data_IF_566951337264
#
_entry.id   IF_566951337264
#
_cell.length_a   1.000
_cell.length_b   1.000
_cell.length_c   1.000
_cell.angle_alpha   90.00
_cell.angle_beta   90.00
_cell.angle_gamma   90.00
#
_symmetry.space_group_name_H-M   'P 1'
#
loop_
_entity.id
_entity.type
_entity.pdbx_description
1 polymer ?
#
# COMPACT_ATOMS: atom_id res chain seq x y z
N UNK A 1 10.40 33.97 25.39
CA UNK A 1 10.43 32.53 25.90
C UNK A 1 9.62 31.99 24.63
N UNK A 2 10.55 31.40 24.02
CA UNK A 2 9.61 30.33 22.92
C UNK A 2 10.83 29.39 22.49
N UNK A 3 11.36 28.38 23.12
CA UNK A 3 12.30 27.15 22.99
C UNK A 3 11.64 25.97 23.81
N UNK A 4 10.01 26.29 24.28
CA UNK A 4 9.66 24.39 25.02
C UNK A 4 9.20 23.85 23.96
N UNK A 5 8.84 23.75 22.61
CA UNK A 5 7.68 23.15 21.65
C UNK A 5 8.95 22.05 21.36
N UNK A 6 10.15 22.59 21.11
CA UNK A 6 10.64 21.42 20.35
C UNK A 6 11.74 19.74 20.49
N UNK A 7 11.46 20.44 22.33
CA UNK A 7 12.13 19.09 22.51
C UNK A 7 11.12 17.98 23.58
N UNK A 8 10.23 17.94 23.56
CA UNK A 8 9.38 17.01 24.27
C UNK A 8 9.51 15.19 24.37
N UNK A 9 9.24 14.82 25.12
CA UNK A 9 9.81 12.99 24.56
C UNK A 9 8.52 13.03 24.23
N UNK A 10 7.30 13.17 24.43
CA UNK A 10 5.60 13.34 23.96
C UNK A 10 5.67 12.99 22.48
N UNK A 11 5.97 13.91 21.67
CA UNK A 11 6.23 13.53 19.66
C UNK A 11 6.81 12.15 19.43
N UNK A 12 7.35 11.24 20.20
CA UNK A 12 8.06 10.14 19.97
C UNK A 12 7.12 9.18 20.66
N UNK A 13 6.00 9.49 21.59
CA UNK A 13 4.80 8.79 21.78
C UNK A 13 4.03 8.85 20.89
N UNK A 14 3.20 9.96 20.55
CA UNK A 14 2.56 10.17 18.90
C UNK A 14 3.07 9.45 18.05
N UNK A 15 4.83 9.46 17.70
CA UNK A 15 4.91 8.68 16.59
C UNK A 15 4.51 7.15 16.76
N UNK A 16 5.25 6.58 18.17
CA UNK A 16 4.47 5.38 18.69
C UNK A 16 3.33 4.79 18.30
N UNK A 17 2.11 5.91 18.86
CA UNK A 17 0.96 5.10 18.73
C UNK A 17 0.26 5.79 17.11
N UNK A 18 0.64 6.46 16.80
CA UNK A 18 0.62 6.78 14.81
C UNK A 18 1.15 5.57 13.98
N UNK A 19 2.34 4.54 14.65
CA UNK A 19 3.12 3.76 14.08
C UNK A 19 1.85 1.95 14.00
N UNK A 20 1.62 2.17 15.61
CA UNK A 20 0.59 1.40 15.76
C UNK A 20 -0.15 1.55 15.01
N UNK A 21 -1.42 2.44 14.69
CA UNK A 21 -2.32 2.62 14.12
C UNK A 21 -2.59 2.44 12.80
N UNK A 22 -1.65 2.56 12.23
CA UNK A 22 -1.34 2.45 11.01
C UNK A 22 -0.92 0.70 10.61
N UNK A 23 -0.26 0.23 11.41
CA UNK A 23 0.41 -1.24 11.10
C UNK A 23 -0.52 -2.08 11.16
N UNK A 24 -1.36 -1.54 12.26
CA UNK A 24 -2.68 -2.46 12.61
C UNK A 24 -3.82 -2.19 11.43
N UNK A 25 -3.95 -1.34 11.08
CA UNK A 25 -4.66 -1.02 9.29
C UNK A 25 -3.78 -1.87 8.39
N UNK A 26 -2.60 -1.84 8.12
CA UNK A 26 -1.79 -2.67 6.88
C UNK A 26 -1.98 -4.45 6.92
N UNK A 27 -1.80 -4.29 8.36
CA UNK A 27 -1.93 -5.91 9.13
C UNK A 27 -3.63 -6.46 8.40
N UNK A 28 -5.13 -5.84 8.85
CA UNK A 28 -5.91 -5.90 8.03
C UNK A 28 -6.41 -6.22 6.70
N UNK A 29 -5.46 -4.79 5.80
CA UNK A 29 -5.67 -5.02 4.36
C UNK A 29 -5.13 -6.01 4.03
N UNK A 30 -4.09 -7.06 4.71
CA UNK A 30 -3.59 -8.03 3.91
C UNK A 30 -4.37 -8.81 4.23
N UNK A 31 -5.17 -8.94 4.98
CA UNK A 31 -5.63 -10.45 6.11
C UNK A 31 -6.43 -11.46 4.63
N UNK A 32 -6.87 -11.40 3.73
CA UNK A 32 -7.13 -11.86 2.84
C UNK A 32 -6.24 -13.01 2.19
N UNK A 33 -5.16 -12.64 2.08
CA UNK A 33 -4.11 -13.52 1.32
C UNK A 33 -3.81 -14.68 2.19
N UNK A 34 -3.38 -14.52 3.37
CA UNK A 34 -3.01 -15.92 4.39
C UNK A 34 -4.38 -16.66 4.35
N UNK A 35 -5.78 -16.43 3.92
CA UNK A 35 -6.83 -17.06 4.33
C UNK A 35 -7.23 -17.45 3.07
N UNK A 36 -6.83 -17.19 1.93
CA UNK A 36 -7.22 -17.80 0.87
C UNK A 36 -7.69 -19.07 0.37
N UNK A 37 -7.02 -19.84 0.23
CA UNK A 37 -6.79 -20.96 0.35
C UNK A 37 -7.78 -21.27 1.31
N UNK A 38 -7.95 -21.67 2.60
CA UNK A 38 -9.30 -21.36 3.90
C UNK A 38 -10.80 -21.07 3.48
N UNK A 39 -10.58 -20.27 2.35
CA UNK A 39 -11.92 -19.29 1.83
C UNK A 39 -12.11 -20.59 0.69
N UNK A 40 -11.38 -20.78 -0.05
CA UNK A 40 -11.65 -21.37 -1.30
C UNK A 40 -12.13 -22.96 -0.38
N UNK A 41 -11.57 -23.45 0.25
CA UNK A 41 -11.74 -24.93 0.46
C UNK A 41 -12.76 -25.54 1.32
N UNK A 42 -12.96 -24.26 2.61
CA UNK A 42 -14.52 -24.44 3.31
C UNK A 42 -15.67 -23.57 2.85
N UNK A 43 -15.33 -22.60 2.23
CA UNK A 43 -16.43 -21.66 1.85
C UNK A 43 -16.97 -22.08 0.56
N UNK A 44 -15.82 -22.64 -0.84
CA UNK A 44 -16.18 -22.45 -2.00
C UNK A 44 -15.93 -21.52 -2.74
N UNK A 45 -15.64 -20.27 -2.22
CA UNK A 45 -14.79 -19.00 -2.65
C UNK A 45 -14.22 -19.04 -3.98
N UNK A 46 -14.91 -18.25 -5.23
CA UNK A 46 -13.77 -18.56 -6.36
C UNK A 46 -12.67 -17.60 -6.34
N UNK A 47 -12.21 -17.54 -7.55
CA UNK A 47 -10.67 -16.32 -7.03
C UNK A 47 -11.19 -14.99 -7.60
N UNK A 48 -12.16 -14.98 -8.13
CA UNK A 48 -13.07 -13.61 -8.45
C UNK A 48 -13.82 -13.44 -7.32
N UNK A 49 -13.92 -13.78 -6.32
CA UNK A 49 -14.77 -13.81 -4.95
C UNK A 49 -13.41 -13.05 -4.29
N UNK A 50 -12.07 -13.73 -4.17
CA UNK A 50 -10.90 -13.29 -3.47
C UNK A 50 -10.32 -11.63 -3.94
N UNK A 51 -10.64 -11.54 -5.45
CA UNK A 51 -9.81 -10.39 -5.44
C UNK A 51 -11.09 -9.19 -5.56
N UNK A 52 -12.36 -9.65 -5.62
CA UNK A 52 -13.62 -8.87 -5.21
C UNK A 52 -13.59 -8.18 -3.55
N UNK A 53 -12.87 -9.29 -2.40
CA UNK A 53 -12.63 -9.03 -1.18
C UNK A 53 -11.61 -8.08 -1.49
N UNK A 54 -10.45 -7.89 -2.18
CA UNK A 54 -9.19 -6.96 -1.70
C UNK A 54 -9.95 -6.13 -2.69
N UNK A 55 -10.27 -5.86 -3.85
CA UNK A 55 -10.15 -4.69 -4.88
C UNK A 55 -11.33 -3.96 -4.48
N UNK A 56 -12.64 -4.23 -3.56
CA UNK A 56 -13.64 -3.44 -3.08
C UNK A 56 -13.00 -2.20 -1.57
N UNK A 57 -11.99 -2.54 -0.91
CA UNK A 57 -11.24 -1.84 -0.41
C UNK A 57 -10.71 -0.33 -1.41
N UNK A 58 -10.50 -0.25 -2.39
CA UNK A 58 -10.07 0.65 -3.30
C UNK A 58 -11.05 1.67 -3.58
N UNK A 59 -12.20 1.16 -4.07
CA UNK A 59 -13.63 2.00 -3.83
C UNK A 59 -13.89 2.98 -3.56
N UNK A 60 -14.18 3.12 -2.07
CA UNK A 60 -13.77 4.55 -0.65
C UNK A 60 -12.97 5.47 -1.10
N UNK A 61 -11.72 4.76 -1.18
CA UNK A 61 -10.12 5.61 -1.21
C UNK A 61 -10.01 6.40 -2.10
N UNK A 62 -11.10 6.28 -3.16
CA UNK A 62 -11.07 7.23 -4.65
C UNK A 62 -12.34 8.62 -4.03
N UNK A 63 -13.34 8.36 -3.29
CA UNK A 63 -13.97 9.24 -2.70
C UNK A 63 -12.96 10.20 -1.57
N UNK A 64 -12.83 9.25 -0.80
CA UNK A 64 -12.28 9.68 0.27
C UNK A 64 -10.75 10.46 0.56
N UNK A 65 -10.00 10.22 -0.68
CA UNK A 65 -8.83 11.07 -1.07
C UNK A 65 -9.56 12.34 -0.84
N UNK A 66 -10.28 13.14 -1.25
CA UNK A 66 -10.57 14.11 -1.43
C UNK A 66 -11.18 15.01 -0.29
N UNK A 67 -11.73 14.10 0.68
CA UNK A 67 -12.58 14.81 1.99
C UNK A 67 -11.73 14.81 2.97
N UNK A 68 -10.89 13.33 2.83
CA UNK A 68 -10.15 13.13 3.90
C UNK A 68 -9.26 14.67 4.74
N UNK A 69 -8.82 15.36 4.28
CA UNK A 69 -8.11 16.62 3.86
C UNK A 69 -8.88 17.78 4.39
N UNK A 70 -9.89 17.58 3.99
CA UNK A 70 -11.15 18.90 4.70
C UNK A 70 -11.51 18.28 6.17
N UNK A 71 -11.75 16.81 6.43
CA UNK A 71 -12.40 16.39 7.52
C UNK A 71 -10.74 16.68 8.62
N UNK A 72 -9.63 16.59 8.35
CA UNK A 72 -8.80 16.86 8.99
C UNK A 72 -8.64 18.23 9.55
N UNK A 73 -8.87 18.96 8.48
CA UNK A 73 -8.65 20.93 8.80
C UNK A 73 -9.98 21.12 9.36
N UNK A 74 -11.22 20.76 9.43
CA UNK A 74 -12.26 21.10 10.18
C UNK A 74 -12.02 20.17 11.52
N UNK A 75 -11.81 19.10 12.15
CA UNK A 75 -12.14 18.58 13.03
C UNK A 75 -10.60 18.25 14.01
N UNK A 76 -9.56 17.89 13.24
CA UNK A 76 -8.52 17.62 13.51
C UNK A 76 -7.18 15.96 13.29
N UNK A 77 -6.29 16.43 12.91
CA UNK A 77 -6.15 14.90 12.46
C UNK A 77 -6.19 13.72 14.03
N UNK A 78 -5.74 14.07 14.77
CA UNK A 78 -6.10 12.99 15.80
C UNK A 78 -7.76 12.32 16.37
N UNK A 79 -8.45 13.61 15.98
CA UNK A 79 -9.96 12.87 15.84
C UNK A 79 -10.72 12.17 14.90
N UNK A 80 -9.98 13.06 13.82
CA UNK A 80 -10.13 11.67 12.45
C UNK A 80 -9.21 10.54 12.83
N UNK A 81 -8.36 10.69 13.02
CA UNK A 81 -7.64 9.31 12.81
C UNK A 81 -8.59 8.35 13.86
N UNK A 82 -8.89 8.72 14.94
CA UNK A 82 -9.40 8.19 16.07
C UNK A 82 -11.32 7.15 15.46
N UNK A 83 -11.97 7.84 14.56
CA UNK A 83 -13.39 7.85 14.06
C UNK A 83 -12.74 6.73 12.70
N UNK A 84 -11.78 7.07 12.11
CA UNK A 84 -11.24 6.53 11.24
C UNK A 84 -10.87 5.06 11.72
N UNK A 85 -9.97 4.96 12.87
CA UNK A 85 -10.15 3.43 13.21
C UNK A 85 -10.96 2.83 13.66
N UNK A 86 -11.67 3.67 14.55
CA UNK A 86 -13.38 3.13 15.08
C UNK A 86 -14.10 2.56 13.75
N UNK A 87 -14.12 3.01 12.23
CA UNK A 87 -15.03 2.31 11.18
C UNK A 87 -14.02 1.27 10.86
N UNK A 88 -12.40 1.24 11.00
CA UNK A 88 -11.88 -0.09 10.75
C UNK A 88 -12.14 -1.19 11.39
N UNK A 89 -12.16 -1.05 12.63
CA UNK A 89 -12.59 -2.34 13.50
C UNK A 89 -14.01 -2.59 13.17
N UNK A 90 -15.07 -1.74 12.61
CA UNK A 90 -16.66 -2.19 12.19
C UNK A 90 -16.18 -3.19 11.18
N UNK A 91 -15.43 -2.33 10.35
CA UNK A 91 -15.23 -3.45 9.08
C UNK A 91 -14.38 -4.75 8.66
N UNK A 92 -13.51 -4.76 9.89
CA UNK A 92 -13.00 -6.08 10.15
C UNK A 92 -13.76 -6.84 10.80
N UNK A 93 -14.93 -6.29 12.14
CA UNK A 93 -15.57 -7.37 12.80
C UNK A 93 -16.68 -7.63 11.87
N UNK A 94 -17.13 -7.31 10.77
CA UNK A 94 -18.12 -7.51 9.99
C UNK A 94 -17.71 -8.68 8.66
N UNK A 95 -16.12 -8.10 8.18
CA UNK A 95 -15.38 -8.82 7.62
C UNK A 95 -15.69 -10.67 8.06
N UNK A 96 -14.56 -10.28 9.66
CA UNK A 96 -15.22 -11.86 10.35
C UNK A 96 -16.03 -12.44 10.59
N UNK A 97 -17.36 -11.45 10.85
CA UNK A 97 -18.73 -12.23 10.67
C UNK A 97 -18.83 -13.30 9.31
N UNK A 98 -18.26 -12.85 7.75
CA UNK A 98 -18.34 -13.71 7.00
C UNK A 98 -19.80 -14.23 6.64
N UNK A 99 -20.32 -13.73 7.16
CA UNK A 99 -21.87 -14.72 6.14
C UNK A 99 -22.73 -13.34 5.96
N UNK A 100 -23.99 -13.61 5.47
CA UNK A 100 -23.40 -13.91 3.88
C UNK A 100 -21.92 -13.41 2.94
N UNK A 101 -21.39 -13.93 1.94
CA UNK A 101 -20.43 -12.88 1.21
C UNK A 101 -20.61 -11.81 1.20
N UNK A 102 -22.02 -11.30 0.77
CA UNK A 102 -21.89 -9.83 0.60
C UNK A 102 -21.97 -8.96 1.89
N UNK A 103 -21.70 -9.70 3.28
CA UNK A 103 -21.50 -8.76 4.27
C UNK A 103 -19.88 -9.04 4.61
N UNK A 104 -19.08 -10.00 3.97
CA UNK A 104 -17.13 -9.97 4.16
C UNK A 104 -17.16 -8.68 2.81
N UNK A 105 -17.97 -8.52 1.87
CA UNK A 105 -17.87 -7.56 1.01
C UNK A 105 -17.68 -6.20 1.65
N UNK A 106 -19.42 -5.70 2.46
CA UNK A 106 -19.53 -4.70 2.81
C UNK A 106 -18.63 -4.28 3.61
N UNK A 107 -17.93 -5.30 4.69
CA UNK A 107 -17.12 -5.13 5.75
C UNK A 107 -15.71 -4.65 5.28
N UNK A 108 -14.74 -5.55 4.06
CA UNK A 108 -14.05 -4.87 2.77
C UNK A 108 -14.35 -3.46 2.80
N UNK A 109 -15.64 -2.97 2.13
CA UNK A 109 -15.62 -1.76 1.99
C UNK A 109 -15.79 -0.64 2.97
N UNK A 110 -16.40 -1.04 3.93
CA UNK A 110 -16.38 0.22 5.24
C UNK A 110 -14.65 0.06 5.90
N UNK A 111 -14.26 -1.15 5.96
CA UNK A 111 -12.48 -1.23 6.16
C UNK A 111 -11.94 0.10 5.43
N UNK A 112 -12.30 -0.27 3.42
CA UNK A 112 -11.71 0.91 2.86
C UNK A 112 -11.92 2.16 3.06
N UNK A 113 -13.25 2.48 3.68
CA UNK A 113 -13.22 4.13 3.89
C UNK A 113 -12.20 4.33 4.91
N UNK A 114 -11.56 3.57 5.99
CA UNK A 114 -10.62 3.90 6.99
C UNK A 114 -9.61 4.33 6.63
N UNK A 115 -8.75 2.92 5.38
CA UNK A 115 -7.64 2.40 5.56
C UNK A 115 -6.45 3.86 4.93
N UNK A 116 -7.18 3.91 3.57
CA UNK A 116 -6.62 5.71 2.98
C UNK A 116 -6.69 6.72 4.10
N UNK A 117 -7.32 6.94 4.11
CA UNK A 117 -7.42 8.02 5.00
C UNK A 117 -6.95 8.12 6.46
N UNK A 118 -7.29 6.91 7.16
CA UNK A 118 -6.34 7.08 8.69
C UNK A 118 -4.77 7.50 8.47
N UNK A 119 -4.21 6.73 7.50
CA UNK A 119 -2.94 7.27 6.63
C UNK A 119 -2.30 8.46 6.61
N UNK A 120 -3.26 9.28 5.92
CA UNK A 120 -3.15 10.79 5.94
C UNK A 120 -3.52 11.54 7.13
N UNK A 121 -4.77 11.53 8.11
CA UNK A 121 -4.19 11.86 8.50
C UNK A 121 -3.47 11.75 10.25
N UNK A 122 -2.89 10.35 10.23
CA UNK A 122 -2.08 10.05 11.24
C UNK A 122 -0.37 10.97 10.66
N UNK A 123 0.10 10.91 9.48
CA UNK A 123 0.67 11.76 8.52
C UNK A 123 0.67 13.32 9.34
N UNK A 124 -0.51 13.96 8.82
CA UNK A 124 -0.64 15.20 8.95
C UNK A 124 -0.40 15.61 11.03
N UNK A 125 -1.12 13.85 11.46
CA UNK A 125 -1.09 14.50 13.28
C UNK A 125 0.58 14.76 13.67
N UNK A 126 1.77 13.65 12.56
CA UNK A 126 2.99 13.95 13.24
C UNK A 126 3.62 15.16 12.49
N UNK A 127 2.85 15.92 11.44
CA UNK A 127 3.50 17.42 11.25
C UNK A 127 3.34 18.58 12.14
N UNK A 128 2.04 18.45 13.05
CA UNK A 128 1.61 19.07 14.14
C UNK A 128 2.96 19.36 15.24
N UNK A 129 3.00 17.46 15.69
CA UNK A 129 4.17 17.66 16.65
C UNK A 129 5.54 17.02 16.62
N UNK A 130 5.96 17.05 15.21
CA UNK A 130 7.22 17.49 14.93
C UNK A 130 7.74 18.67 14.41
N UNK A 131 8.82 19.42 14.25
CA UNK A 131 9.32 20.48 13.96
C UNK A 131 10.10 20.37 13.02
N UNK A 132 10.09 21.24 11.77
CA UNK A 132 10.66 20.81 10.48
C UNK A 132 11.65 20.26 10.30
N UNK A 133 12.79 20.39 10.64
CA UNK A 133 14.35 19.59 10.88
C UNK A 133 13.76 18.26 11.24
N UNK A 134 12.82 17.94 12.34
CA UNK A 134 12.40 16.57 12.40
C UNK A 134 11.54 15.49 11.20
N UNK A 135 10.91 16.31 10.93
CA UNK A 135 9.21 15.79 10.40
C UNK A 135 9.55 14.64 9.58
N UNK A 136 10.98 15.00 8.80
CA UNK A 136 11.38 14.07 7.29
C UNK A 136 11.52 12.95 8.05
N UNK A 137 12.41 12.66 9.20
CA UNK A 137 12.92 11.91 10.10
C UNK A 137 11.33 10.59 10.51
N UNK A 138 10.59 11.65 11.29
CA UNK A 138 9.49 10.86 11.91
C UNK A 138 8.26 10.38 10.68
N UNK A 139 8.65 10.77 9.46
CA UNK A 139 7.45 10.40 8.51
C UNK A 139 8.39 9.24 7.78
N UNK A 140 9.37 9.11 7.74
CA UNK A 140 10.04 7.98 7.27
C UNK A 140 10.35 6.30 8.12
N UNK A 141 9.95 6.98 9.67
CA UNK A 141 9.89 5.84 10.64
C UNK A 141 8.73 5.48 10.34
N UNK A 142 7.44 6.43 10.65
CA UNK A 142 6.36 6.00 10.37
C UNK A 142 5.82 5.20 9.28
N UNK A 143 6.72 5.43 7.95
CA UNK A 143 5.96 4.95 6.67
C UNK A 143 7.04 3.16 6.89
N UNK A 144 8.20 3.45 7.11
CA UNK A 144 8.58 2.00 7.30
C UNK A 144 8.17 1.07 8.47
N UNK A 145 7.60 1.60 9.46
CA UNK A 145 6.82 1.30 10.55
C UNK A 145 5.61 0.44 9.89
N UNK A 146 5.08 1.22 9.39
CA UNK A 146 3.77 0.93 8.59
C UNK A 146 3.73 -0.47 8.09
N UNK A 147 4.74 -0.96 7.17
CA UNK A 147 4.90 -1.83 6.88
C UNK A 147 5.42 -3.54 7.99
N UNK A 148 5.05 -2.84 8.97
CA UNK A 148 5.28 -3.90 9.92
C UNK A 148 3.77 -4.90 9.90
N UNK A 149 3.05 -4.17 9.47
CA UNK A 149 1.43 -4.59 10.00
C UNK A 149 1.55 -5.79 8.66
N UNK A 150 2.20 -5.13 7.42
CA UNK A 150 1.74 -6.58 6.35
C UNK A 150 2.69 -7.56 6.44
N UNK A 151 4.18 -7.46 7.22
CA UNK A 151 4.90 -8.56 7.57
C UNK A 151 4.80 -9.23 8.62
N UNK A 152 3.41 -8.38 9.49
CA UNK A 152 2.83 -9.44 10.74
C UNK A 152 1.70 -10.23 10.06
N UNK A 153 1.34 -10.32 9.02
CA UNK A 153 0.17 -10.84 8.80
C UNK A 153 0.90 -11.82 7.71
N UNK A 154 1.36 -11.39 7.25
CA UNK A 154 2.06 -13.11 6.34
C UNK A 154 2.76 -14.10 7.06
N UNK A 155 3.62 -13.19 8.01
CA UNK A 155 3.99 -14.55 8.99
C UNK A 155 3.01 -14.89 10.32
N UNK A 156 1.86 -14.71 10.35
CA UNK A 156 0.87 -14.78 11.65
C UNK A 156 0.69 -16.57 10.92
N UNK A 157 0.64 -16.82 9.17
CA UNK A 157 0.34 -18.18 9.51
C UNK A 157 1.53 -19.47 9.96
N UNK A 158 2.54 -18.37 10.66
CA UNK A 158 3.76 -19.54 11.31
C UNK A 158 3.66 -19.38 13.12
N UNK A 159 3.53 -18.22 13.50
CA UNK A 159 3.21 -17.48 14.93
C UNK A 159 1.48 -17.69 15.37
N UNK A 160 0.59 -18.03 14.65
CA UNK A 160 -0.44 -18.37 14.87
C UNK A 160 -1.09 -19.04 14.07
N UNK A 161 -0.17 -20.13 13.74
CA UNK A 161 -0.50 -21.07 13.02
C UNK A 161 -2.16 -21.82 13.53
N UNK A 162 -2.07 -22.22 14.92
CA UNK A 162 -3.08 -22.60 16.03
C UNK A 162 -4.81 -21.78 15.44
N UNK A 163 -4.74 -20.79 15.15
CA UNK A 163 -5.79 -20.12 14.49
C UNK A 163 -6.28 -20.67 13.06
N UNK A 164 -5.15 -20.56 12.14
CA UNK A 164 -5.63 -21.24 10.71
C UNK A 164 -5.89 -22.55 10.71
N UNK A 165 -5.39 -23.60 11.36
CA UNK A 165 -6.01 -24.78 11.84
C UNK A 165 -7.44 -24.76 12.19
N UNK A 166 -7.94 -23.76 13.03
CA UNK A 166 -9.51 -23.63 13.48
C UNK A 166 -10.26 -22.77 12.40
N UNK A 167 -10.04 -23.35 11.01
CA UNK A 167 -10.58 -22.86 10.00
C UNK A 167 -10.24 -20.84 9.68
N UNK A 168 -11.36 -20.58 8.69
CA UNK A 168 -10.84 -19.32 7.94
C UNK A 168 -11.44 -17.93 8.70
N UNK A 169 -12.40 -18.60 9.83
CA UNK A 169 -12.82 -17.30 10.25
C UNK A 169 -12.19 -16.84 11.79
N UNK A 170 -11.18 -17.38 12.36
CA UNK A 170 -10.58 -17.57 13.77
C UNK A 170 -9.07 -16.41 13.47
N UNK A 171 -8.26 -16.52 11.85
CA UNK A 171 -7.10 -15.39 11.70
C UNK A 171 -8.11 -14.09 11.49
N UNK A 172 -9.25 -14.33 10.83
CA UNK A 172 -9.84 -12.85 10.79
C UNK A 172 -10.21 -11.93 12.12
N UNK A 173 -10.73 -12.76 12.83
CA UNK A 173 -10.92 -12.19 13.82
C UNK A 173 -9.63 -11.74 15.07
N UNK A 174 -8.57 -12.43 14.51
CA UNK A 174 -6.72 -11.93 14.81
C UNK A 174 -6.92 -10.40 13.97
N UNK A 175 -7.31 -10.72 12.82
CA UNK A 175 -7.12 -9.35 12.12
C UNK A 175 -7.93 -8.06 12.78
N UNK A 176 -9.19 -8.25 13.25
CA UNK A 176 -9.74 -7.41 14.13
C UNK A 176 -9.63 -6.89 15.09
N UNK A 177 -8.86 -8.02 16.08
CA UNK A 177 -8.19 -7.98 17.86
C UNK A 177 -6.99 -6.93 17.55
N UNK A 178 -6.42 -7.41 16.40
CA UNK A 178 -4.98 -6.28 15.95
C UNK A 178 -5.85 -4.45 15.50
N UNK A 179 -7.02 -4.50 14.85
CA UNK A 179 -6.91 -3.11 14.47
C UNK A 179 -7.59 -2.47 15.79
N UNK A 180 -8.13 -3.56 16.46
CA UNK A 180 -9.10 -2.68 17.98
C UNK A 180 -7.68 -2.34 18.68
N UNK A 181 -6.19 -2.55 18.74
CA UNK A 181 -5.07 -2.18 19.48
C UNK A 181 -4.76 -1.10 18.72
N UNK A 182 -5.27 -0.85 17.28
CA UNK A 182 -4.66 0.38 16.37
C UNK A 182 -6.03 1.43 17.03
N UNK A 183 -7.26 1.07 17.24
CA UNK A 183 -7.95 1.65 18.02
C UNK A 183 -7.81 1.99 18.97
N UNK A 184 -7.04 1.40 19.75
CA UNK A 184 -6.22 2.18 21.06
C UNK A 184 -5.57 2.66 21.04
N UNK A 185 -4.40 2.59 19.87
CA UNK A 185 -3.49 3.67 20.39
C UNK A 185 -3.92 4.70 19.50
N UNK A 186 -4.67 4.92 18.25
CA UNK A 186 -5.42 6.22 17.96
C UNK A 186 -5.97 6.84 19.22
N UNK A 187 -6.70 6.03 20.05
CA UNK A 187 -7.52 6.51 20.99
C UNK A 187 -6.71 7.07 22.24
N UNK A 188 -5.26 6.72 22.51
CA UNK A 188 -4.94 7.48 23.21
C UNK A 188 -3.84 8.80 22.69
N UNK A 189 -3.83 8.73 20.93
CA UNK A 189 -3.26 9.36 20.50
C UNK A 189 -4.09 10.64 20.25
N UNK A 190 -5.76 10.72 20.37
CA UNK A 190 -6.56 11.75 20.50
C UNK A 190 -6.56 12.35 22.15
N UNK A 191 -6.48 11.34 23.24
CA UNK A 191 -6.60 11.99 24.30
C UNK A 191 -5.22 12.82 24.77
N UNK A 192 -4.18 12.73 24.44
CA UNK A 192 -2.87 13.21 23.82
C UNK A 192 -2.65 14.74 23.46
N UNK A 193 -3.49 14.72 22.11
CA UNK A 193 -3.34 15.56 21.37
C UNK A 193 -4.54 16.61 22.00
N UNK A 194 -5.86 16.48 23.00
CA UNK A 194 -6.70 17.45 23.22
C UNK A 194 -6.39 17.55 24.83
N UNK A 195 -5.22 17.34 25.11
CA UNK A 195 -4.49 17.68 26.42
C UNK A 195 -3.05 18.40 26.25
N UNK A 196 -2.38 18.56 25.26
CA UNK A 196 -1.20 18.84 25.02
C UNK A 196 -0.71 19.27 23.69
N UNK A 197 -1.83 19.50 22.89
CA UNK A 197 -1.40 19.92 20.93
C UNK A 197 -0.76 21.40 20.88
N UNK A 198 0.36 21.59 20.87
CA UNK A 198 1.07 22.45 20.19
C UNK A 198 0.20 23.48 19.67
N UNK A 199 0.17 24.39 19.91
CA UNK A 199 0.08 25.72 19.73
C UNK A 199 -0.46 26.17 17.90
N UNK A 200 0.26 25.57 17.42
CA UNK A 200 0.50 25.95 16.20
C UNK A 200 0.19 24.52 14.87
N UNK A 201 -0.93 25.06 14.69
CA UNK A 201 -1.32 23.97 13.27
C UNK A 201 -1.12 24.99 12.28
N UNK A 202 -0.16 24.55 10.97
CA UNK A 202 -0.14 24.68 9.58
C UNK A 202 -1.39 23.75 9.10
N UNK A 203 -2.28 25.15 8.58
CA UNK A 203 -3.45 23.91 7.87
C UNK A 203 -2.85 23.81 6.59
N UNK A 204 -2.80 22.29 6.37
CA UNK A 204 -2.16 21.81 4.85
C UNK A 204 -3.53 22.14 4.02
N UNK A 205 -3.62 23.43 3.06
CA UNK A 205 -4.40 23.57 2.41
C UNK A 205 -4.57 22.77 0.84
N UNK A 206 -5.48 22.05 1.48
CA UNK A 206 -6.17 20.66 0.60
C UNK A 206 -6.81 21.87 -1.28
N UNK A 207 -5.89 22.52 -2.03
CA UNK A 207 -6.23 22.16 -2.97
C UNK A 207 -7.47 21.94 -3.94
N UNK A 208 -8.53 22.84 -4.35
CA UNK A 208 -9.67 21.89 -4.97
C UNK A 208 -9.43 21.31 -6.76
N UNK A 209 -9.28 20.00 -6.82
CA UNK A 209 -9.14 19.60 -7.96
C UNK A 209 -9.69 20.50 -8.91
N UNK A 210 -8.98 21.18 -10.22
CA UNK A 210 -9.28 21.57 -11.04
C UNK A 210 -9.71 20.33 -12.23
N UNK A 211 -10.93 19.97 -12.64
CA UNK A 211 -10.92 18.92 -13.63
C UNK A 211 -10.60 19.42 -15.11
N UNK A 212 -10.84 21.45 -15.85
CA UNK A 212 -10.83 21.48 -16.54
C UNK A 212 -9.29 21.36 -16.75
N UNK A 213 -8.24 21.52 -16.13
CA UNK A 213 -6.52 21.43 -16.25
C UNK A 213 -5.93 20.25 -16.33
N UNK A 214 -6.84 18.97 -16.04
CA UNK A 214 -6.26 18.00 -16.51
C UNK A 214 -5.57 17.47 -17.56
N UNK A 215 -6.22 17.82 -18.53
CA UNK A 215 -5.55 17.94 -20.18
C UNK A 215 -4.08 18.69 -20.09
N UNK A 216 -3.54 19.39 -19.35
CA UNK A 216 -3.02 20.57 -19.40
C UNK A 216 -1.75 20.15 -19.01
N UNK A 217 -1.25 18.68 -18.56
CA UNK A 217 0.04 17.85 -17.63
C UNK A 217 1.14 17.66 -19.28
N UNK A 218 2.22 18.04 -18.63
CA UNK A 218 3.00 17.32 -19.31
C UNK A 218 3.28 16.17 -19.70
N UNK A 219 3.71 15.41 -20.98
CA UNK A 219 3.65 14.30 -21.52
C UNK A 219 4.61 13.57 -20.24
N UNK A 220 5.38 13.68 -19.75
CA UNK A 220 6.41 13.16 -18.24
C UNK A 220 5.02 13.02 -17.20
N UNK A 221 4.66 13.92 -16.70
CA UNK A 221 3.23 13.38 -16.05
C UNK A 221 2.33 12.23 -16.32
N UNK A 222 2.01 12.09 -18.05
CA UNK A 222 1.31 10.81 -18.07
C UNK A 222 2.06 9.47 -18.23
N UNK A 223 3.35 9.35 -18.71
CA UNK A 223 4.60 8.54 -18.37
C UNK A 223 4.56 8.15 -17.02
N UNK A 224 4.64 8.68 -16.17
CA UNK A 224 4.79 8.64 -14.29
C UNK A 224 3.48 7.93 -13.71
N UNK A 225 2.28 9.13 -14.28
CA UNK A 225 0.63 8.33 -14.05
C UNK A 225 0.96 7.05 -14.76
N UNK A 226 1.27 6.60 -15.90
CA UNK A 226 1.00 5.22 -15.95
C UNK A 226 1.75 4.16 -15.61
N UNK A 227 3.12 4.70 -15.68
CA UNK A 227 3.97 3.82 -14.93
C UNK A 227 3.41 3.52 -12.57
N UNK A 228 2.80 4.01 -12.58
CA UNK A 228 2.92 4.15 -10.89
C UNK A 228 1.63 3.43 -10.73
N UNK A 229 0.40 3.97 -11.91
CA UNK A 229 -1.27 2.80 -11.61
C UNK A 229 -0.82 1.15 -12.27
N UNK A 230 -0.01 0.93 -13.19
CA UNK A 230 0.13 0.25 -14.25
C UNK A 230 1.30 -0.56 -12.74
N UNK A 231 2.17 -0.35 -12.61
CA UNK A 231 2.99 -0.57 -11.12
C UNK A 231 1.94 -1.35 -9.58
N UNK A 232 1.19 -0.48 -9.48
CA UNK A 232 0.77 -0.49 -8.16
C UNK A 232 -0.41 -1.32 -8.48
N UNK A 233 -1.07 -1.81 -9.92
CA UNK A 233 -2.05 -2.67 -10.71
C UNK A 233 -1.53 -3.98 -10.68
N UNK A 234 -0.32 -4.32 -10.20
CA UNK A 234 0.04 -5.64 -10.45
C UNK A 234 0.58 -6.24 -8.75
N UNK A 235 1.79 -4.65 -8.69
CA UNK A 235 2.51 -5.23 -7.08
C UNK A 235 1.57 -5.75 -5.73
N UNK A 236 0.53 -4.87 -5.88
CA UNK A 236 -0.65 -4.77 -4.73
C UNK A 236 -1.61 -6.08 -4.81
N UNK A 237 -2.16 -6.39 -6.20
CA UNK A 237 -3.05 -7.56 -6.45
C UNK A 237 -2.65 -9.13 -6.20
N UNK A 238 -1.24 -8.92 -6.87
CA UNK A 238 -0.63 -10.44 -6.87
C UNK A 238 -0.20 -10.59 -5.42
N UNK A 239 0.71 -9.59 -4.62
CA UNK A 239 0.83 -9.92 -3.09
C UNK A 239 0.19 -10.18 -2.49
N UNK A 240 -0.83 -9.01 -2.20
CA UNK A 240 -1.72 -9.54 -1.05
C UNK A 240 -2.67 -10.24 -1.12
N UNK A 241 -3.59 -10.50 -2.49
CA UNK A 241 -4.12 -11.53 -3.08
C UNK A 241 -3.88 -13.01 -3.15
N UNK A 242 -3.30 -13.02 -4.52
CA UNK A 242 -3.00 -14.38 -5.08
C UNK A 242 -1.54 -14.83 -4.20
N UNK A 243 -0.51 -14.22 -4.05
CA UNK A 243 0.41 -15.17 -3.71
C UNK A 243 1.03 -15.75 -2.75
N UNK A 244 0.29 -16.05 -1.90
CA UNK A 244 0.20 -17.01 -0.77
C UNK A 244 -0.31 -18.10 -1.09
N UNK A 245 -1.48 -18.14 -2.27
CA UNK A 245 -1.96 -19.26 -2.65
C UNK A 245 -1.70 -19.89 -3.72
N UNK A 246 -1.07 -18.93 -4.46
CA UNK A 246 -0.08 -19.30 -5.56
C UNK A 246 1.06 -19.88 -5.06
N UNK A 247 1.86 -19.54 -3.95
CA UNK A 247 2.91 -20.54 -3.59
C UNK A 247 2.48 -22.05 -2.84
N UNK A 248 1.52 -21.91 -2.18
CA UNK A 248 0.84 -23.19 -2.06
C UNK A 248 0.75 -24.36 -2.92
N UNK A 249 -0.36 -23.74 -3.76
CA UNK A 249 -0.79 -24.63 -5.00
C UNK A 249 0.56 -24.88 -6.17
N UNK A 250 1.41 -23.95 -6.77
CA UNK A 250 2.27 -24.02 -7.65
C UNK A 250 3.26 -24.55 -7.92
N UNK A 251 3.60 -24.36 -6.17
CA UNK A 251 5.13 -24.54 -5.50
C UNK A 251 5.54 -25.55 -4.98
N UNK A 252 4.02 -25.81 -4.25
CA UNK A 252 4.27 -26.64 -3.04
C UNK A 252 4.45 -26.68 -1.77
N UNK A 253 3.82 -25.49 -1.32
CA UNK A 253 4.72 -24.71 0.02
C UNK A 253 3.59 -25.17 1.04
N UNK A 254 4.18 -25.87 2.29
CA UNK A 254 2.95 -25.11 2.88
C UNK A 254 2.32 -24.10 3.79
N UNK A 255 1.10 -23.59 3.78
CA UNK A 255 0.60 -22.21 4.46
C UNK A 255 1.67 -21.39 5.40
N UNK A 256 2.63 -22.13 6.05
CA UNK A 256 3.56 -21.22 6.86
C UNK A 256 5.15 -20.92 5.55
N UNK A 257 5.48 -21.76 5.06
CA UNK A 257 6.62 -21.30 4.07
C UNK A 257 5.86 -20.83 3.10
N UNK A 258 4.71 -20.02 2.72
CA UNK A 258 3.86 -19.29 1.83
C UNK A 258 4.05 -18.15 2.25
N UNK A 259 3.41 -18.09 3.52
CA UNK A 259 3.35 -16.73 4.28
C UNK A 259 4.77 -16.24 4.75
N UNK A 260 5.52 -16.83 4.96
CA UNK A 260 7.35 -16.26 5.27
C UNK A 260 7.86 -16.07 3.97
N UNK A 261 7.29 -16.81 3.03
CA UNK A 261 8.05 -16.18 1.73
C UNK A 261 7.57 -15.02 0.82
N UNK A 262 5.76 -14.92 1.64
CA UNK A 262 5.76 -13.25 0.78
C UNK A 262 5.95 -12.66 1.47
N UNK A 263 6.54 -12.51 3.24
CA UNK A 263 6.68 -11.78 4.20
C UNK A 263 7.97 -10.77 3.75
N UNK A 264 9.07 -11.53 2.97
CA UNK A 264 10.15 -10.88 2.51
C UNK A 264 10.11 -10.05 1.20
N UNK A 265 8.70 -9.89 0.97
CA UNK A 265 8.96 -8.32 0.09
C UNK A 265 8.94 -7.23 0.97
N UNK A 266 7.94 -7.20 2.00
CA UNK A 266 8.12 -5.98 2.89
C UNK A 266 9.23 -6.20 3.98
N UNK A 267 9.50 -6.99 4.51
CA UNK A 267 10.90 -6.74 5.04
C UNK A 267 12.16 -6.44 4.08
N UNK A 268 12.48 -7.09 3.35
CA UNK A 268 13.56 -5.93 2.37
C UNK A 268 12.80 -4.58 2.09
N UNK A 269 11.87 -4.45 2.00
CA UNK A 269 11.28 -2.95 1.57
C UNK A 269 11.79 -2.28 2.80
N UNK A 270 11.33 -2.97 3.92
CA UNK A 270 11.24 -1.76 5.33
C UNK A 270 12.94 -1.39 5.41
N UNK A 271 14.00 -2.21 5.17
CA UNK A 271 15.33 -1.79 5.36
C UNK A 271 15.70 -0.69 3.76
N UNK A 272 15.28 -1.62 2.45
CA UNK A 272 15.70 -0.70 1.63
C UNK A 272 15.00 0.71 0.91
N UNK A 273 13.80 1.36 1.36
CA UNK A 273 12.93 2.15 0.92
C UNK A 273 13.98 3.30 1.44
N UNK A 274 14.15 3.86 2.86
CA UNK A 274 15.27 4.55 2.93
C UNK A 274 16.46 4.60 2.39
N UNK A 275 16.86 3.42 2.01
CA UNK A 275 18.40 3.69 1.33
C UNK A 275 17.99 4.35 -0.03
N UNK A 276 17.45 3.46 -1.00
CA UNK A 276 16.82 4.04 -2.13
C UNK A 276 16.41 5.50 -2.05
N UNK A 277 15.68 5.96 -1.31
CA UNK A 277 15.74 7.36 -1.15
C UNK A 277 16.99 8.17 -1.00
N UNK A 278 18.00 7.85 0.00
CA UNK A 278 19.02 8.69 -0.40
C UNK A 278 20.07 8.43 -1.38
N UNK A 279 20.07 6.94 -1.75
CA UNK A 279 20.04 6.81 -3.08
C UNK A 279 20.20 8.14 -4.48
N UNK A 280 18.98 7.74 -4.70
CA UNK A 280 18.29 8.50 -5.88
C UNK A 280 18.44 10.81 -5.30
N UNK A 281 18.56 10.81 -3.75
CA UNK A 281 19.27 12.10 -3.76
C UNK A 281 20.33 12.69 -4.12
N UNK A 282 21.34 11.47 -3.54
CA UNK A 282 22.23 11.64 -3.90
C UNK A 282 23.41 11.71 -5.68
N UNK A 283 22.68 10.97 -5.98
CA UNK A 283 22.75 10.13 -7.91
C UNK A 283 21.95 11.12 -8.59
N UNK A 284 20.52 11.23 -8.29
CA UNK A 284 19.60 11.61 -9.28
C UNK A 284 19.80 10.83 -9.90
N UNK A 285 19.77 10.59 -11.71
CA UNK A 285 19.50 9.90 -12.02
C UNK A 285 17.91 8.84 -11.89
N UNK A 286 16.96 9.56 -11.61
CA UNK A 286 15.45 9.33 -10.98
C UNK A 286 14.83 8.47 -11.76
N UNK A 287 14.84 8.54 -13.18
CA UNK A 287 13.75 8.18 -14.38
C UNK A 287 14.56 6.70 -14.53
N UNK A 288 16.07 6.69 -14.40
CA UNK A 288 16.24 5.46 -14.58
C UNK A 288 16.36 4.56 -13.78
N UNK A 289 16.83 5.17 -12.16
CA UNK A 289 16.53 4.05 -11.36
C UNK A 289 15.08 3.49 -11.57
N UNK A 290 13.63 4.92 -11.77
CA UNK A 290 12.80 4.11 -11.68
C UNK A 290 12.30 2.75 -12.92
N UNK A 291 13.30 3.31 -14.23
CA UNK A 291 13.78 2.39 -14.75
C UNK A 291 13.73 0.80 -14.37
N UNK A 292 14.82 0.60 -14.16
CA UNK A 292 15.94 -0.40 -12.65
C UNK A 292 14.54 -0.80 -12.33
N UNK A 293 13.54 -0.52 -11.35
CA UNK A 293 13.34 -0.59 -10.25
C UNK A 293 11.76 -1.28 -10.63
N UNK A 294 11.36 -0.85 -11.90
CA UNK A 294 10.18 -1.38 -12.68
C UNK A 294 10.45 -2.79 -13.19
N UNK A 295 11.16 -2.45 -13.69
CA UNK A 295 12.43 -3.66 -14.68
C UNK A 295 12.20 -4.96 -13.99
N UNK A 296 12.68 -4.97 -12.64
CA UNK A 296 12.77 -6.01 -11.47
C UNK A 296 10.90 -6.89 -11.49
N UNK A 297 10.07 -6.14 -11.36
CA UNK A 297 8.69 -6.78 -11.76
C UNK A 297 8.62 -7.66 -12.56
N UNK A 298 8.47 -7.56 -13.48
CA UNK A 298 8.58 -8.76 -15.20
C UNK A 298 9.33 -9.54 -14.97
N UNK A 299 10.38 -9.35 -14.61
CA UNK A 299 11.34 -10.37 -13.89
C UNK A 299 11.36 -11.02 -12.81
N UNK A 300 10.55 -10.77 -11.78
CA UNK A 300 9.63 -11.37 -11.13
C UNK A 300 8.80 -12.34 -11.81
N UNK A 301 8.47 -12.16 -12.53
CA UNK A 301 7.28 -12.95 -12.52
C UNK A 301 7.58 -13.76 -13.55
N UNK A 302 8.99 -13.42 -14.30
CA UNK A 302 9.52 -14.79 -15.27
C UNK A 302 9.89 -15.75 -14.55
N UNK A 303 10.82 -15.28 -13.23
CA UNK A 303 11.47 -16.17 -11.76
C UNK A 303 10.38 -17.52 -11.63
N UNK A 304 9.19 -16.51 -11.63
CA UNK A 304 8.06 -17.20 -10.64
C UNK A 304 7.67 -18.50 -12.07
N UNK A 305 6.97 -17.75 -13.03
CA UNK A 305 6.69 -18.84 -13.93
C UNK A 305 7.35 -19.85 -14.05
N UNK A 306 8.60 -19.52 -15.09
CA UNK A 306 9.38 -20.00 -16.21
C UNK A 306 10.85 -20.38 -15.31
N UNK A 307 11.20 -20.86 -13.97
CA UNK A 307 12.15 -20.98 -13.53
C UNK A 307 11.66 -21.81 -12.11
N UNK A 308 12.85 -22.74 -11.65
CA UNK A 308 12.50 -23.82 -10.74
C UNK A 308 13.98 -22.64 -9.25
N UNK A 309 14.18 -21.57 -9.77
CA UNK A 309 15.26 -20.65 -8.55
C UNK A 309 13.93 -20.95 -7.16
N UNK A 310 14.50 -21.02 -6.43
CA UNK A 310 14.26 -20.41 -5.24
C UNK A 310 12.86 -19.02 -4.59
N UNK A 311 12.18 -19.57 -4.12
CA UNK A 311 11.54 -18.05 -4.04
C UNK A 311 11.84 -16.94 -3.55
N UNK A 312 13.30 -17.03 -3.09
CA UNK A 312 13.76 -15.89 -2.30
C UNK A 312 13.89 -14.77 -3.35
N UNK A 313 14.22 -15.35 -4.52
CA UNK A 313 14.76 -14.57 -5.19
C UNK A 313 13.51 -13.51 -5.79
N UNK A 314 12.65 -14.20 -6.12
CA UNK A 314 11.54 -13.89 -6.42
C UNK A 314 10.73 -12.73 -5.84
N UNK A 315 10.42 -12.93 -4.71
CA UNK A 315 10.35 -12.06 -3.47
C UNK A 315 10.71 -10.65 -3.17
N UNK A 316 12.23 -10.87 -2.88
CA UNK A 316 13.23 -10.32 -2.70
C UNK A 316 13.52 -9.54 -3.91
N UNK A 317 14.00 -9.80 -4.89
CA UNK A 317 13.28 -9.08 -6.62
C UNK A 317 12.25 -7.89 -6.24
N UNK A 318 11.44 -8.62 -6.28
CA UNK A 318 9.61 -7.47 -5.26
C UNK A 318 9.98 -6.93 -4.39
N UNK A 319 10.71 -6.78 -3.31
CA UNK A 319 10.59 -6.26 -2.44
C UNK A 319 11.44 -5.19 -2.29
N UNK A 320 12.53 -4.89 -3.54
CA UNK A 320 13.42 -4.35 -4.23
C UNK A 320 13.27 -2.75 -5.11
N UNK A 321 12.05 -3.84 -5.92
CA UNK A 321 11.12 -2.85 -6.62
C UNK A 321 10.01 -2.23 -5.89
N UNK A 322 9.47 -2.61 -4.92
CA UNK A 322 8.89 -1.70 -3.82
C UNK A 322 9.16 -0.82 -3.30
N UNK A 323 10.48 -1.12 -2.86
CA UNK A 323 11.29 -0.11 -1.81
C UNK A 323 11.76 1.03 -3.23
N UNK A 324 12.45 0.83 -4.13
CA UNK A 324 13.17 1.60 -5.10
C UNK A 324 11.86 2.75 -5.51
N UNK A 325 10.63 2.15 -6.41
CA UNK A 325 9.61 2.69 -7.32
C UNK A 325 9.04 4.07 -6.49
N UNK A 326 8.31 3.32 -5.27
CA UNK A 326 7.34 4.38 -4.12
C UNK A 326 8.66 5.29 -3.98
N UNK A 327 9.38 4.92 -3.26
CA UNK A 327 10.33 5.72 -2.92
C UNK A 327 11.09 7.20 -3.83
N UNK A 328 10.90 7.07 -4.87
CA UNK A 328 10.70 8.33 -6.32
C UNK A 328 10.36 8.89 -6.90
N UNK A 329 8.64 7.73 -6.99
CA UNK A 329 7.96 8.38 -8.07
C UNK A 329 7.40 9.75 -7.30
N UNK A 330 6.86 9.78 -5.92
CA UNK A 330 6.11 10.94 -5.46
C UNK A 330 6.80 11.95 -5.19
N UNK A 331 8.48 12.15 -5.16
CA UNK A 331 9.24 13.27 -5.27
C UNK A 331 9.71 13.44 -7.06
N UNK A 332 9.54 12.85 -7.71
CA UNK A 332 9.62 12.63 -8.85
C UNK A 332 8.69 13.69 -9.91
N UNK A 333 7.60 13.37 -9.57
CA UNK A 333 5.92 13.92 -9.41
C UNK A 333 6.31 15.35 -9.39
N UNK A 334 6.51 15.67 -7.87
CA UNK A 334 6.60 17.17 -7.46
C UNK A 334 7.71 17.91 -8.34
N UNK A 335 9.08 17.31 -8.76
CA UNK A 335 9.79 17.80 -9.95
C UNK A 335 9.11 18.28 -11.71
N UNK A 336 8.26 17.40 -11.72
CA UNK A 336 7.76 17.39 -12.89
C UNK A 336 6.23 18.50 -13.28
N UNK A 337 5.64 18.45 -12.24
CA UNK A 337 4.35 19.35 -11.90
C UNK A 337 4.33 20.17 -11.06
N UNK A 338 4.10 21.42 -12.06
CA UNK A 338 3.99 23.30 -11.36
C UNK A 338 3.34 22.99 -9.52
N UNK A 339 3.59 23.91 -8.84
CA UNK A 339 3.50 23.51 -7.57
C UNK A 339 2.18 23.98 -7.57
N UNK A 340 1.73 25.15 -8.62
CA UNK A 340 0.03 25.32 -8.12
C UNK A 340 -1.51 24.49 -8.72
N UNK A 341 -0.26 22.91 -9.48
CA UNK A 341 -1.56 22.13 -10.30
C UNK A 341 -0.85 20.71 -9.43
N UNK A 342 -0.06 20.49 -8.25
CA UNK A 342 0.34 19.41 -7.83
C UNK A 342 -0.51 18.70 -6.68
N UNK A 343 -1.65 19.44 -6.50
CA UNK A 343 -2.75 18.98 -5.81
C UNK A 343 -3.72 17.85 -6.53
N UNK A 344 -3.74 18.37 -7.81
CA UNK A 344 -4.64 17.92 -8.65
C UNK A 344 -4.28 16.55 -9.24
N UNK A 345 -2.93 16.82 -9.44
CA UNK A 345 -1.86 15.43 -10.23
C UNK A 345 -1.99 14.31 -8.96
N UNK A 346 -1.61 14.86 -7.76
CA UNK A 346 -1.38 13.71 -7.08
C UNK A 346 -2.57 12.97 -6.73
N UNK A 347 -4.04 13.67 -6.36
CA UNK A 347 -5.15 13.03 -6.41
C UNK A 347 -5.82 12.23 -7.83
N UNK A 348 -5.02 12.25 -9.12
CA UNK A 348 -5.45 11.85 -10.43
C UNK A 348 -4.84 10.45 -10.36
N UNK A 349 -3.44 10.89 -9.62
CA UNK A 349 -2.86 9.84 -9.51
C UNK A 349 -3.05 8.61 -8.35
N UNK A 350 -3.43 9.10 -7.30
CA UNK A 350 -4.61 8.26 -6.39
C UNK A 350 -5.54 7.71 -6.76
N UNK A 351 -6.70 8.52 -7.49
CA UNK A 351 -8.18 7.98 -7.98
C UNK A 351 -7.19 6.92 -8.97
N UNK A 352 -6.85 7.10 -9.73
CA UNK A 352 -6.75 5.95 -11.13
C UNK A 352 -5.79 4.60 -10.56
N UNK A 353 -4.63 4.95 -9.36
CA UNK A 353 -4.39 3.71 -9.09
C UNK A 353 -5.31 3.00 -8.42
N UNK A 354 -6.40 3.39 -7.50
CA UNK A 354 -7.40 3.46 -6.52
C UNK A 354 -8.23 1.67 -7.51
N UNK A 355 -8.95 2.21 -8.64
CA UNK A 355 -9.39 2.06 -9.74
C UNK A 355 -8.25 1.02 -10.53
N UNK A 356 -7.31 1.18 -10.65
CA UNK A 356 -6.38 0.17 -11.36
C UNK A 356 -6.52 -1.13 -10.26
N UNK A 357 -6.01 -1.18 -9.14
CA UNK A 357 -5.63 -1.86 -8.28
C UNK A 357 -7.19 -2.50 -8.03
N UNK A 358 -8.32 -1.88 -7.91
CA UNK A 358 -9.56 -2.83 -7.85
C UNK A 358 -9.71 -3.68 -8.98
N UNK A 359 -9.85 -3.10 -10.17
CA UNK A 359 -9.87 -3.68 -11.59
C UNK A 359 -9.10 -4.95 -11.48
N UNK A 360 -7.34 -4.53 -11.16
CA UNK A 360 -6.54 -5.78 -11.66
C UNK A 360 -6.44 -6.96 -10.79
N UNK A 361 -7.54 -6.98 -9.16
CA UNK A 361 -8.19 -7.95 -8.50
C UNK A 361 -9.20 -8.91 -9.16
N UNK A 362 -10.14 -7.59 -9.85
CA UNK A 362 -11.03 -8.54 -10.32
C UNK A 362 -10.60 -9.41 -11.79
N UNK A 363 -9.88 -9.08 -12.36
CA UNK A 363 -9.72 -9.25 -13.16
C UNK A 363 -8.20 -10.44 -13.46
N UNK A 364 -7.92 -10.13 -12.77
CA UNK A 364 -6.66 -11.75 -12.45
C UNK A 364 -7.08 -13.08 -11.58
N UNK A 365 -8.59 -12.36 -10.74
CA UNK A 365 -9.25 -13.58 -10.03
C UNK A 365 -9.90 -14.34 -10.94
N UNK A 366 -10.77 -13.32 -12.17
CA UNK A 366 -11.76 -14.04 -13.08
C UNK A 366 -10.64 -14.90 -13.87
N UNK A 367 -9.29 -14.71 -14.84
CA UNK A 367 -8.71 -15.14 -15.62
C UNK A 367 -8.41 -16.36 -15.07
N UNK A 368 -7.77 -16.14 -13.38
CA UNK A 368 -7.25 -17.36 -12.65
C UNK A 368 -8.79 -18.85 -12.31
N UNK A 369 -9.96 -17.96 -12.37
CA UNK A 369 -11.31 -19.07 -12.26
C UNK A 369 -11.37 -19.70 -13.45
N UNK A 370 -11.13 -19.16 -15.09
CA UNK A 370 -11.35 -19.28 -16.07
C UNK A 370 -10.83 -20.30 -16.51
N UNK A 371 -9.56 -20.43 -16.40
CA UNK A 371 -8.25 -21.41 -16.37
C UNK A 371 -8.25 -21.93 -15.13
N UNK A 372 -8.93 -22.58 -14.02
CA UNK A 372 -9.67 -23.11 -13.47
C UNK A 372 -8.37 -23.60 -12.24
N UNK A 373 -7.58 -22.50 -11.90
CA UNK A 373 -6.96 -22.54 -11.23
C UNK A 373 -7.04 -22.86 -10.01
N UNK A 374 -6.17 -23.40 -9.10
CA UNK A 374 -6.26 -23.99 -7.85
C UNK A 374 -5.30 -25.47 -7.13
N UNK A 375 -5.34 -26.00 -6.41
CA UNK A 375 -4.46 -27.14 -5.79
C UNK A 375 -4.38 -27.96 -7.14
N UNK A 376 -5.21 -28.40 -7.70
CA UNK A 376 -5.77 -29.96 -8.61
C UNK A 376 -5.33 -29.12 -10.10
N UNK A 377 -5.28 -27.98 -10.65
CA UNK A 377 -4.88 -27.51 -11.86
C UNK A 377 -3.77 -26.29 -11.26
N UNK A 378 -2.09 -26.30 -10.71
CA UNK A 378 -1.06 -25.42 -10.88
C UNK A 378 -1.14 -24.76 -11.85
N UNK A 379 -1.29 -25.04 -12.77
CA UNK A 379 -1.06 -24.54 -14.47
C UNK A 379 -1.70 -23.24 -14.66
N UNK A 380 -2.81 -23.71 -14.46
CA UNK A 380 -4.20 -22.36 -14.49
C UNK A 380 -3.81 -20.96 -13.56
N UNK A 381 -2.50 -21.18 -12.70
CA UNK A 381 -2.52 -19.84 -12.39
C UNK A 381 -1.45 -18.85 -13.43
N UNK A 382 -0.94 -19.78 -14.62
CA UNK A 382 0.17 -19.17 -15.59
C UNK A 382 -0.78 -18.03 -16.20
N UNK A 383 -1.95 -18.37 -16.47
CA UNK A 383 -2.91 -17.33 -17.14
C UNK A 383 -2.68 -16.04 -16.41
N UNK A 384 -2.84 -16.07 -15.11
CA UNK A 384 -2.70 -15.02 -14.17
C UNK A 384 -1.90 -14.29 -14.20
N UNK A 385 -0.84 -14.99 -14.00
CA UNK A 385 1.00 -14.37 -14.05
C UNK A 385 1.16 -14.01 -15.27
N UNK A 386 0.66 -14.76 -16.42
CA UNK A 386 1.04 -13.62 -17.63
C UNK A 386 0.44 -12.35 -17.59
N UNK A 387 -1.15 -12.35 -17.29
CA UNK A 387 -1.67 -10.98 -17.14
C UNK A 387 -0.69 -10.22 -16.12
N UNK A 388 -0.56 -10.69 -14.98
CA UNK A 388 0.69 -9.31 -14.31
C UNK A 388 1.48 -9.47 -14.65
N UNK A 389 2.26 -10.35 -15.94
CA UNK A 389 3.69 -10.54 -16.82
C UNK A 389 3.46 -9.17 -17.87
N UNK A 390 2.22 -9.06 -18.69
CA UNK A 390 1.93 -8.01 -19.61
C UNK A 390 1.40 -6.54 -18.75
N UNK A 391 0.75 -6.69 -17.98
CA UNK A 391 0.89 -5.31 -16.92
C UNK A 391 2.07 -4.73 -16.58
N UNK A 392 2.80 -5.53 -15.91
CA UNK A 392 4.42 -5.36 -15.62
C UNK A 392 5.17 -4.80 -16.56
N UNK A 393 5.40 -5.18 -17.75
CA UNK A 393 5.92 -4.62 -19.11
C UNK A 393 5.06 -3.46 -19.79
N UNK A 394 3.95 -3.04 -19.89
CA UNK A 394 3.31 -1.96 -19.80
C UNK A 394 3.88 -0.95 -19.01
N UNK A 395 4.08 -1.41 -17.25
CA UNK A 395 4.62 -0.63 -16.71
C UNK A 395 5.89 0.11 -17.01
N UNK A 396 6.87 -0.81 -17.32
CA UNK A 396 8.15 -0.92 -17.79
C UNK A 396 8.30 0.01 -18.57
N UNK A 397 7.56 -0.22 -20.17
CA UNK A 397 7.43 0.64 -20.76
C UNK A 397 7.14 2.21 -20.56
N UNK A 398 6.45 2.18 -19.64
CA UNK A 398 6.12 3.75 -19.54
C UNK A 398 7.47 4.17 -18.66
N UNK A 399 8.03 3.60 -17.71
CA UNK A 399 8.76 3.92 -17.25
C UNK A 399 10.31 4.21 -18.54
N UNK A 400 10.30 3.48 -19.41
CA UNK A 400 11.62 3.29 -20.42
C UNK A 400 10.89 4.82 -21.19
N UNK A 401 10.04 5.49 -21.22
CA UNK A 401 9.55 6.07 -21.88
C UNK A 401 9.46 7.72 -21.03
N UNK A 402 9.83 6.98 -19.73
CA UNK A 402 9.53 8.64 -19.00
C UNK A 402 11.37 8.66 -19.25
N UNK A 403 12.67 7.87 -18.95
CA UNK A 403 13.64 8.21 -18.68
C UNK A 403 14.06 8.41 -20.31
N UNK A 404 13.37 8.27 -21.26
CA UNK A 404 14.37 8.60 -22.44
C UNK A 404 13.50 10.31 -22.54
N UNK A 405 12.68 10.81 -22.28
CA UNK A 405 11.98 11.83 -22.34
C UNK A 405 13.34 12.73 -21.48
N UNK A 406 13.25 12.29 -20.06
CA UNK A 406 13.93 13.04 -18.93
C UNK A 406 15.38 13.29 -19.17
N UNK A 407 16.23 12.30 -20.04
CA UNK A 407 17.30 12.42 -20.28
C UNK A 407 17.40 13.38 -21.58
N UNK A 408 16.33 14.00 -22.52
CA UNK A 408 16.57 14.53 -23.24
C UNK A 408 16.29 16.34 -23.11
N UNK A 409 16.44 17.22 -23.99
CA UNK A 409 16.33 18.50 -24.21
C UNK A 409 14.66 19.26 -23.20
N UNK A 410 14.05 18.28 -23.29
CA UNK A 410 12.36 18.05 -22.78
C UNK A 410 12.72 17.70 -21.42
N UNK A 411 13.24 17.44 -20.86
CA UNK A 411 13.88 16.91 -19.33
C UNK A 411 13.51 17.99 -18.29
N UNK A 412 12.73 17.66 -16.96
CA UNK A 412 12.77 18.26 -16.01
C UNK A 412 13.92 17.88 -14.57
N UNK A 413 14.56 18.25 -15.11
CA UNK A 413 15.79 17.70 -14.30
C UNK A 413 15.98 16.64 -13.34
N UNK A 414 15.33 15.20 -13.87
CA UNK A 414 15.15 14.14 -13.06
C UNK A 414 15.82 13.34 -13.09
N UNK A 415 17.29 13.69 -13.89
CA UNK A 415 18.42 12.95 -14.13
C UNK A 415 19.32 13.77 -13.65
N UNK A 416 19.34 15.03 -13.26
CA UNK A 416 20.38 15.92 -12.51
C UNK A 416 20.70 15.03 -10.96
N UNK A 417 22.01 15.30 -11.17
CA UNK A 417 22.05 15.38 -9.12
C UNK A 417 21.82 16.73 -8.62
N UNK A 418 21.23 16.72 -7.46
CA UNK A 418 21.74 17.55 -6.46
C UNK A 418 22.96 18.08 -6.53
N UNK A 419 23.25 18.95 -7.07
CA UNK A 419 24.40 20.22 -6.17
C UNK A 419 24.55 20.04 -4.71
#
# INVERSE_FOLDING_TARGET
>A
MSSAAGSSPMRWWVLALAAIAVSSSYYEDDVIGPIADLLHRQRGFTQSQLGMLNGVISIPNVALALVSGVLIDRFGPARVAFWLATIGVLGAALTAIGEPYSLMVLGRFIFGISEGAIFIALVAGLAQWFPRSGIALATALYLSLARVGSYAVDTSTAWAHPLYERGWAAPLWLGTAITALGLGAASVYYWLDLRHRPKASASIVVEQIKWRQLLKFDLSYWYILGLHVLYAAVFFPFRTTYAIEYFQHAKGLTLQQAGVANSWVFFAAIFATPFFGLLADRLGHRALMLSFGTLLLPLTFVVLGLTNLNLWVSTVMMGISFALVPAIIWPATTLIVEPRRLGTALGLITLIQALGMAASNLAAGRLADLAGAGAQNPAGYDVMLGFFFLLSLSALLSALLLWRREAGPKGHQLEAARS
#
